data_IF_553349510565
#
_entry.id   IF_553349510565
#
_cell.length_a   1.000
_cell.length_b   1.000
_cell.length_c   1.000
_cell.angle_alpha   90.00
_cell.angle_beta   90.00
_cell.angle_gamma   90.00
#
_symmetry.space_group_name_H-M   'P 1'
#
loop_
_entity.id
_entity.type
_entity.pdbx_description
1 polymer ?
#
# COMPACT_ATOMS: atom_id res chain seq x y z
N UNK A 1 45.34 27.28 -12.61
CA UNK A 1 45.43 26.99 -11.38
C UNK A 1 43.91 27.21 -10.92
N UNK A 2 42.99 26.26 -10.76
CA UNK A 2 41.56 26.20 -9.74
C UNK A 2 40.85 26.46 -10.27
N UNK A 3 39.60 25.77 -11.47
CA UNK A 3 38.34 25.07 -10.91
C UNK A 3 37.66 23.96 -10.90
N UNK A 4 38.78 23.05 -10.84
CA UNK A 4 38.76 21.44 -10.33
C UNK A 4 37.45 20.58 -9.20
N UNK A 5 37.06 21.45 -8.65
CA UNK A 5 36.58 21.42 -6.63
C UNK A 5 35.22 21.61 -6.72
N UNK A 6 34.44 21.54 -7.86
CA UNK A 6 32.88 21.81 -7.69
C UNK A 6 32.16 20.02 -7.61
N UNK A 7 33.12 18.95 -8.55
CA UNK A 7 32.23 17.95 -8.11
C UNK A 7 31.67 17.05 -7.29
N UNK A 8 32.26 17.89 -6.09
CA UNK A 8 31.72 17.69 -4.70
C UNK A 8 30.45 17.52 -4.07
N UNK A 9 29.41 18.70 -5.07
CA UNK A 9 27.96 18.36 -4.73
C UNK A 9 27.43 16.83 -4.75
N UNK A 10 27.56 16.35 -3.59
CA UNK A 10 27.06 14.80 -3.64
C UNK A 10 25.17 15.08 -4.16
N UNK A 11 25.09 14.75 -5.12
CA UNK A 11 23.58 14.43 -5.59
C UNK A 11 23.13 13.58 -4.78
N UNK A 12 22.64 13.82 -3.56
CA UNK A 12 21.75 13.35 -2.87
C UNK A 12 21.43 12.36 -3.59
N UNK A 13 21.11 11.24 -3.84
CA UNK A 13 20.58 9.91 -3.97
C UNK A 13 19.34 10.09 -3.71
N UNK A 14 18.40 11.07 -4.48
CA UNK A 14 17.01 10.79 -4.53
C UNK A 14 16.69 9.46 -4.51
N UNK A 15 16.32 8.71 -3.60
CA UNK A 15 15.72 7.12 -3.61
C UNK A 15 14.61 7.10 -4.65
N UNK A 16 15.00 6.87 -5.87
CA UNK A 16 13.98 6.95 -6.67
C UNK A 16 13.38 5.75 -6.18
N UNK A 17 12.26 5.43 -6.28
CA UNK A 17 11.50 3.77 -5.64
C UNK A 17 11.28 3.31 -7.24
N UNK A 18 12.41 1.61 -6.59
CA UNK A 18 12.18 1.01 -8.01
C UNK A 18 10.89 0.95 -9.17
N UNK A 19 9.70 1.10 -8.75
CA UNK A 19 8.67 1.68 -9.17
C UNK A 19 8.71 2.87 -10.20
N UNK A 20 9.59 3.60 -9.93
CA UNK A 20 9.53 4.82 -10.72
C UNK A 20 10.96 4.80 -11.75
N UNK A 21 11.34 3.28 -11.61
CA UNK A 21 12.48 3.21 -12.94
C UNK A 21 11.57 2.63 -14.73
N UNK A 22 12.06 3.82 -15.70
CA UNK A 22 11.55 3.61 -16.61
C UNK A 22 11.25 1.79 -17.34
N UNK A 23 12.55 1.04 -17.12
CA UNK A 23 12.63 -0.43 -17.48
C UNK A 23 11.70 -1.36 -16.60
N UNK A 24 11.26 -1.01 -15.41
CA UNK A 24 10.05 -2.03 -14.44
C UNK A 24 8.63 -2.13 -15.06
N UNK A 25 7.90 -0.67 -15.88
CA UNK A 25 6.47 -0.88 -16.62
C UNK A 25 6.73 -1.42 -17.87
N UNK A 26 7.80 -1.98 -18.17
CA UNK A 26 7.74 -2.34 -19.98
C UNK A 26 7.77 -3.84 -19.47
N UNK A 27 7.88 -4.27 -18.66
CA UNK A 27 7.89 -6.02 -18.51
C UNK A 27 5.74 -6.04 -17.64
N UNK A 28 5.75 -5.10 -16.88
CA UNK A 28 4.13 -4.95 -16.55
C UNK A 28 3.15 -4.91 -18.01
N UNK A 29 3.63 -3.72 -19.00
CA UNK A 29 3.08 -3.24 -19.88
C UNK A 29 3.06 -4.52 -20.98
N UNK A 30 4.05 -5.29 -21.01
CA UNK A 30 3.67 -6.85 -21.88
C UNK A 30 2.83 -7.65 -21.04
N UNK A 31 2.91 -7.82 -20.06
CA UNK A 31 2.31 -8.65 -18.62
C UNK A 31 0.78 -8.28 -18.82
N UNK A 32 0.37 -7.83 -19.22
CA UNK A 32 -0.99 -6.76 -18.66
C UNK A 32 -1.62 -6.78 -20.70
N UNK A 33 -0.95 -6.86 -21.89
CA UNK A 33 -1.12 -6.90 -22.76
C UNK A 33 -1.43 -8.23 -22.93
N UNK A 34 -0.48 -9.54 -22.62
CA UNK A 34 -0.79 -10.90 -22.43
C UNK A 34 -2.12 -11.39 -21.91
N UNK A 35 -2.51 -10.24 -20.78
CA UNK A 35 -3.54 -10.84 -19.76
C UNK A 35 -2.54 -11.90 -18.55
N UNK A 36 -1.71 -11.67 -18.32
CA UNK A 36 -0.63 -12.58 -17.43
C UNK A 36 -0.19 -11.61 -16.24
N UNK A 37 -0.45 -10.28 -15.97
CA UNK A 37 0.07 -9.29 -15.03
C UNK A 37 -0.28 -9.98 -13.82
N UNK A 38 0.62 -9.65 -13.09
CA UNK A 38 -0.25 -9.93 -11.29
C UNK A 38 0.94 -8.91 -10.32
N UNK A 39 0.21 -8.58 -9.51
CA UNK A 39 1.23 -7.86 -8.69
C UNK A 39 1.04 -8.24 -7.11
N UNK A 40 1.62 -8.48 -6.31
CA UNK A 40 1.97 -8.46 -4.58
C UNK A 40 0.80 -7.56 -4.04
N UNK A 41 -0.35 -7.82 -3.67
CA UNK A 41 -1.35 -6.43 -3.13
C UNK A 41 -2.02 -7.27 -1.85
N UNK A 42 -2.60 -6.18 -1.33
CA UNK A 42 -3.42 -6.74 -0.26
C UNK A 42 -4.75 -5.87 -0.23
N UNK A 43 -5.73 -6.88 -0.66
CA UNK A 43 -7.55 -6.77 -0.59
C UNK A 43 -7.52 -6.23 0.55
N UNK A 44 -8.38 -5.35 0.81
CA UNK A 44 -8.49 -4.33 1.50
C UNK A 44 -10.46 -4.34 2.18
N UNK A 45 -11.30 -5.08 0.94
CA UNK A 45 -12.54 -4.92 0.85
C UNK A 45 -13.05 -3.93 0.00
N UNK A 46 -14.59 -4.63 -0.59
CA UNK A 46 -15.10 -3.41 -0.87
C UNK A 46 -16.43 -2.39 -0.49
N UNK A 47 -16.64 -0.99 -0.58
CA UNK A 47 -17.73 -0.13 0.08
C UNK A 47 -18.00 0.62 -1.20
N UNK A 48 -19.58 0.88 -1.00
CA UNK A 48 -20.44 1.65 -1.78
C UNK A 48 -20.13 3.48 -1.52
N UNK A 49 -20.08 3.98 -2.50
CA UNK A 49 -19.91 5.23 -2.79
C UNK A 49 -20.99 5.75 -3.82
N UNK A 50 -20.89 6.92 -3.62
CA UNK A 50 -21.61 8.37 -3.96
C UNK A 50 -21.65 8.64 -5.36
N UNK A 51 -20.38 8.69 -5.77
CA UNK A 51 -20.06 8.79 -7.50
C UNK A 51 -19.12 7.89 -7.82
N UNK A 52 -19.49 7.53 -8.75
CA UNK A 52 -18.70 6.48 -9.47
C UNK A 52 -17.03 7.12 -9.88
N UNK A 53 -16.94 8.04 -10.15
CA UNK A 53 -15.77 8.67 -10.46
C UNK A 53 -15.39 9.54 -9.67
N UNK A 54 -14.00 9.46 -9.26
CA UNK A 54 -13.09 10.84 -8.50
C UNK A 54 -11.88 10.69 -7.68
N UNK A 55 -10.89 11.03 -8.24
CA UNK A 55 -9.35 11.12 -7.15
C UNK A 55 -9.77 10.97 -5.45
N UNK A 56 -10.71 12.11 -5.26
CA UNK A 56 -11.12 12.41 -3.83
C UNK A 56 -12.03 10.92 -3.08
N UNK A 57 -12.91 10.61 -3.80
CA UNK A 57 -14.03 9.27 -3.89
C UNK A 57 -12.99 8.05 -3.50
N UNK A 58 -11.98 7.71 -4.51
CA UNK A 58 -11.01 6.75 -3.90
C UNK A 58 -10.49 6.55 -2.74
N UNK A 59 -10.08 8.18 -2.30
CA UNK A 59 -9.34 8.57 -1.02
C UNK A 59 -10.09 8.23 -0.19
N UNK A 60 -11.25 8.62 -0.13
CA UNK A 60 -12.74 8.22 1.05
C UNK A 60 -12.38 6.95 1.18
N UNK A 61 -12.97 6.32 0.16
CA UNK A 61 -13.35 4.65 0.33
C UNK A 61 -12.08 3.58 0.93
N UNK A 62 -10.90 4.19 0.77
CA UNK A 62 -9.98 3.80 1.40
C UNK A 62 -9.87 3.99 2.88
N UNK A 63 -10.24 5.15 3.31
CA UNK A 63 -10.20 5.88 4.97
C UNK A 63 -11.03 4.91 5.17
N UNK A 64 -12.58 4.58 4.81
CA UNK A 64 -13.65 4.09 5.63
C UNK A 64 -13.02 2.04 5.49
N UNK A 65 -12.63 2.34 4.52
CA UNK A 65 -11.90 0.60 4.95
C UNK A 65 -10.64 0.05 5.26
N UNK A 66 -9.98 1.05 6.07
CA UNK A 66 -8.91 1.59 6.95
C UNK A 66 -9.39 1.41 8.14
N UNK A 67 -10.53 2.24 8.46
CA UNK A 67 -11.06 2.20 10.01
C UNK A 67 -11.84 0.95 9.82
N UNK A 68 -12.62 0.51 9.35
CA UNK A 68 -13.30 -0.83 9.89
C UNK A 68 -12.19 -1.92 9.95
N UNK A 69 -11.28 -2.14 9.27
CA UNK A 69 -9.99 -2.98 9.07
C UNK A 69 -9.46 -2.77 10.73
N UNK A 70 -9.24 -1.21 11.32
CA UNK A 70 -8.48 -1.25 12.37
C UNK A 70 -9.36 -1.84 13.29
N UNK A 71 -10.79 -1.68 13.30
CA UNK A 71 -11.79 -1.80 14.24
C UNK A 71 -11.31 -3.59 14.35
N UNK A 72 -11.54 -4.25 13.08
CA UNK A 72 -11.81 -5.58 13.63
C UNK A 72 -10.45 -6.26 14.02
N UNK A 73 -9.35 -5.54 13.47
CA UNK A 73 -8.21 -6.22 14.03
C UNK A 73 -7.85 -6.02 15.67
N UNK A 74 -8.40 -4.91 16.22
CA UNK A 74 -8.63 -4.56 17.64
C UNK A 74 -9.73 -5.60 18.43
N UNK A 75 -10.33 -5.72 17.82
CA UNK A 75 -11.62 -6.21 18.34
C UNK A 75 -11.34 -7.73 18.73
N UNK A 76 -10.83 -8.43 17.49
CA UNK A 76 -10.59 -9.80 17.65
C UNK A 76 -9.24 -9.82 18.19
N UNK A 77 -8.10 -9.03 18.42
CA UNK A 77 -7.41 -9.24 19.41
C UNK A 77 -7.64 -9.37 20.68
N UNK A 78 -8.84 -8.46 21.41
CA UNK A 78 -8.84 -8.55 22.64
C UNK A 78 -10.05 -9.77 23.01
N UNK A 79 -11.06 -10.05 22.06
CA UNK A 79 -11.61 -11.35 22.01
C UNK A 79 -10.90 -13.02 22.11
N UNK A 80 -9.64 -13.07 21.42
CA UNK A 80 -8.72 -14.21 21.67
C UNK A 80 -8.03 -14.38 23.11
N UNK A 81 -7.95 -13.27 23.61
CA UNK A 81 -7.13 -13.50 25.20
C UNK A 81 -7.98 -13.07 26.27
N UNK A 82 -8.96 -13.55 26.29
CA UNK A 82 -9.96 -14.17 27.52
C UNK A 82 -9.75 -15.65 27.93
N UNK A 83 -9.06 -15.66 29.33
CA UNK A 83 -8.38 -16.93 29.61
C UNK A 83 -9.87 -17.86 29.92
N UNK A 84 -9.97 -18.84 29.56
CA UNK A 84 -11.03 -19.65 30.37
C UNK A 84 -10.80 -20.26 31.84
N UNK A 85 -11.30 -18.97 32.56
CA UNK A 85 -11.35 -19.19 33.94
C UNK A 85 -12.94 -19.58 34.24
N UNK A 86 -12.69 -20.38 34.91
CA UNK A 86 -13.80 -21.54 35.47
C UNK A 86 -15.29 -22.46 34.76
N UNK A 87 -14.63 -23.51 34.70
CA UNK A 87 -15.66 -24.91 34.63
C UNK A 87 -15.03 -25.53 35.61
N UNK A 88 -15.81 -25.36 36.71
CA UNK A 88 -15.82 -26.31 37.78
C UNK A 88 -16.50 -26.92 37.87
N UNK A 89 -17.14 -28.41 38.00
CA UNK A 89 -18.13 -28.78 38.46
C UNK A 89 -17.37 -30.77 38.27
#
# INVERSE_FOLDING_TARGET
>A
MNKLRQSFRRKKDVYIPEASRPHQWQTDEEGVRTGKCSFPVKYLGHVEVDESRGMHICEEAVKRLKAERKFFKGFFGKLITLPPTSLKK
#
